data_IF_036181253624
#
_entry.id   IF_036181253624
#
_cell.length_a   1.000
_cell.length_b   1.000
_cell.length_c   1.000
_cell.angle_alpha   90.00
_cell.angle_beta   90.00
_cell.angle_gamma   90.00
#
_symmetry.space_group_name_H-M   'P 1'
#
loop_
_entity.id
_entity.type
_entity.pdbx_description
1 polymer ?
#
# COMPACT_ATOMS: atom_id res chain seq x y z
N UNK A 1 -26.92 -2.99 6.69
CA UNK A 1 -26.15 -2.72 4.90
C UNK A 1 -27.07 -2.87 4.27
N UNK A 2 -26.52 -1.83 3.15
CA UNK A 2 -27.04 -1.10 2.43
C UNK A 2 -26.82 -2.40 0.66
N UNK A 3 -28.16 -2.39 0.20
CA UNK A 3 -28.39 -4.08 -0.55
C UNK A 3 -27.15 -3.56 -1.54
N UNK A 4 -26.35 -2.68 -2.23
CA UNK A 4 -25.29 -2.61 -3.12
C UNK A 4 -23.99 -3.23 -2.40
N UNK A 5 -23.96 -2.79 -0.95
CA UNK A 5 -23.00 -3.59 -0.39
C UNK A 5 -23.22 -5.07 0.04
N UNK A 6 -24.31 -5.55 -0.04
CA UNK A 6 -24.81 -6.77 0.67
C UNK A 6 -24.39 -7.57 -0.90
N UNK A 7 -24.80 -7.06 -2.22
CA UNK A 7 -24.50 -7.89 -3.56
C UNK A 7 -22.82 -7.58 -3.68
N UNK A 8 -22.13 -6.81 -3.37
CA UNK A 8 -21.30 -7.15 -3.21
C UNK A 8 -20.41 -8.13 -2.96
N UNK A 9 -20.71 -8.13 -1.65
CA UNK A 9 -19.90 -9.30 -0.45
C UNK A 9 -20.40 -10.79 -1.14
N UNK A 10 -21.67 -10.90 -1.62
CA UNK A 10 -22.13 -12.26 -1.73
C UNK A 10 -21.49 -12.13 -3.59
N UNK A 11 -21.00 -11.14 -3.94
CA UNK A 11 -20.18 -11.08 -5.17
C UNK A 11 -19.16 -12.10 -4.89
N UNK A 12 -18.69 -11.54 -3.85
CA UNK A 12 -16.78 -11.61 -3.10
C UNK A 12 -16.57 -13.14 -2.91
N UNK A 13 -17.90 -13.50 -2.13
CA UNK A 13 -17.95 -14.66 -1.88
C UNK A 13 -18.41 -15.73 -2.59
N UNK A 14 -18.82 -15.42 -3.94
CA UNK A 14 -19.13 -16.34 -4.96
C UNK A 14 -18.00 -16.85 -5.97
N UNK A 15 -17.34 -15.48 -6.19
CA UNK A 15 -15.93 -15.05 -6.81
C UNK A 15 -14.54 -16.19 -6.22
N UNK A 16 -14.96 -15.88 -4.62
CA UNK A 16 -13.62 -16.48 -3.88
C UNK A 16 -13.67 -18.16 -3.76
N UNK A 17 -14.22 -18.76 -4.40
CA UNK A 17 -14.42 -20.18 -4.62
C UNK A 17 -14.06 -20.60 -5.43
N UNK A 18 -13.25 -19.05 -7.02
CA UNK A 18 -12.34 -19.65 -8.21
C UNK A 18 -11.00 -19.95 -7.66
N UNK A 19 -10.14 -20.67 -8.55
CA UNK A 19 -8.99 -20.51 -7.91
C UNK A 19 -7.82 -19.23 -8.45
N UNK A 20 -7.15 -19.13 -7.42
CA UNK A 20 -6.57 -17.77 -7.89
C UNK A 20 -6.06 -17.43 -9.46
N UNK A 21 -5.23 -18.50 -10.32
CA UNK A 21 -5.35 -18.11 -11.67
C UNK A 21 -6.29 -17.52 -12.43
N UNK A 22 -7.94 -18.02 -12.38
CA UNK A 22 -9.04 -17.17 -12.71
C UNK A 22 -9.37 -16.43 -12.08
N UNK A 23 -9.50 -15.75 -11.25
CA UNK A 23 -9.44 -14.64 -10.91
C UNK A 23 -8.24 -13.91 -11.52
N UNK A 24 -7.18 -14.08 -11.65
CA UNK A 24 -6.25 -13.12 -12.04
C UNK A 24 -6.78 -13.18 -13.99
N UNK A 25 -7.03 -14.17 -14.14
CA UNK A 25 -7.97 -14.19 -15.94
C UNK A 25 -8.74 -12.89 -15.33
N UNK A 26 -9.75 -13.04 -14.89
CA UNK A 26 -10.83 -11.90 -14.76
C UNK A 26 -10.09 -10.72 -14.24
N UNK A 27 -9.17 -10.46 -13.49
CA UNK A 27 -8.52 -8.96 -13.80
C UNK A 27 -7.24 -8.57 -14.69
N UNK A 28 -7.24 -9.37 -15.52
CA UNK A 28 -6.45 -9.18 -16.49
C UNK A 28 -7.90 -8.76 -17.41
N UNK A 29 -8.96 -9.09 -17.49
CA UNK A 29 -9.87 -8.51 -17.86
C UNK A 29 -10.44 -7.35 -17.57
N UNK A 30 -10.20 -6.61 -16.88
CA UNK A 30 -10.59 -5.73 -16.21
C UNK A 30 -9.61 -4.79 -16.69
N UNK A 31 -8.03 -4.71 -16.49
CA UNK A 31 -7.02 -4.24 -16.13
C UNK A 31 -6.88 -3.33 -17.76
N UNK A 32 -6.94 -4.66 -18.79
CA UNK A 32 -6.59 -4.86 -19.85
C UNK A 32 -7.16 -2.97 -21.08
N UNK A 33 -8.82 -2.96 -20.31
CA UNK A 33 -9.36 -2.06 -20.86
C UNK A 33 -9.16 -0.59 -20.68
N UNK A 34 -8.08 -0.12 -19.76
CA UNK A 34 -8.10 0.84 -18.82
C UNK A 34 -7.04 1.40 -19.34
N UNK A 35 -6.31 0.54 -20.43
CA UNK A 35 -5.53 0.54 -21.15
C UNK A 35 -5.05 1.35 -22.81
N UNK A 36 -6.35 0.44 -22.90
CA UNK A 36 -6.88 1.06 -24.37
C UNK A 36 -7.73 2.38 -24.31
N UNK A 37 -8.42 2.66 -22.64
CA UNK A 37 -9.15 4.15 -22.26
C UNK A 37 -8.33 5.33 -22.61
N UNK A 38 -7.40 5.97 -23.31
CA UNK A 38 -6.44 7.07 -23.19
C UNK A 38 -6.08 7.72 -22.22
N UNK A 39 -7.49 8.45 -22.18
CA UNK A 39 -8.08 9.33 -20.83
C UNK A 39 -8.38 8.97 -19.46
N UNK A 40 -8.28 7.64 -19.58
CA UNK A 40 -8.64 7.23 -17.87
C UNK A 40 -8.39 7.27 -17.26
N UNK A 41 -8.70 7.67 -15.80
CA UNK A 41 -7.81 8.42 -15.12
C UNK A 41 -6.34 7.65 -14.50
N UNK A 42 -6.90 6.09 -14.49
CA UNK A 42 -6.15 5.50 -13.65
C UNK A 42 -4.57 5.29 -15.09
N UNK A 43 -4.99 5.30 -16.28
CA UNK A 43 -4.02 5.38 -17.51
C UNK A 43 -3.06 6.60 -17.13
N UNK A 44 -3.93 7.35 -17.27
CA UNK A 44 -3.22 8.88 -17.24
C UNK A 44 -1.97 8.89 -15.98
N UNK A 45 -2.67 8.66 -14.72
CA UNK A 45 -1.73 8.73 -13.71
C UNK A 45 -0.77 8.01 -13.27
N UNK A 46 -0.83 6.40 -13.74
CA UNK A 46 0.42 5.64 -13.97
C UNK A 46 1.27 5.92 -15.36
N UNK A 47 0.60 6.27 -16.39
CA UNK A 47 1.95 7.24 -17.37
C UNK A 47 2.26 8.07 -16.70
N UNK A 48 1.92 8.96 -15.99
CA UNK A 48 3.02 10.33 -15.52
C UNK A 48 3.92 9.70 -14.33
N UNK A 49 3.11 8.90 -13.39
CA UNK A 49 4.15 8.14 -12.54
C UNK A 49 5.42 7.52 -13.37
N UNK A 50 5.07 6.62 -14.08
CA UNK A 50 6.23 6.61 -15.24
C UNK A 50 7.06 7.08 -15.77
N UNK A 51 6.70 8.31 -15.87
CA UNK A 51 7.28 9.48 -16.44
C UNK A 51 8.11 9.76 -15.46
N UNK A 52 7.96 10.01 -14.21
CA UNK A 52 8.75 10.57 -12.96
C UNK A 52 9.75 9.55 -12.59
N UNK A 53 9.38 8.07 -12.24
CA UNK A 53 10.07 7.14 -11.66
C UNK A 53 11.16 7.21 -12.59
N UNK A 54 11.41 6.64 -14.48
CA UNK A 54 11.65 6.22 -15.24
C UNK A 54 12.40 7.41 -16.18
N UNK A 55 12.79 8.65 -16.27
CA UNK A 55 12.42 9.92 -16.79
C UNK A 55 13.03 9.24 -18.25
N UNK A 56 14.35 8.65 -18.10
CA UNK A 56 14.86 8.37 -19.66
C UNK A 56 14.21 6.72 -20.49
N UNK A 57 13.29 6.46 -19.70
CA UNK A 57 12.60 5.37 -20.34
C UNK A 57 11.94 5.93 -21.50
N UNK A 58 12.75 5.06 -22.96
CA UNK A 58 11.34 5.25 -23.87
C UNK A 58 10.43 4.93 -24.06
N UNK A 59 9.50 5.90 -24.92
CA UNK A 59 8.09 5.57 -24.99
C UNK A 59 7.14 3.98 -25.20
N UNK A 60 7.65 2.97 -25.69
CA UNK A 60 7.58 2.19 -26.03
C UNK A 60 7.49 1.31 -24.57
N UNK A 61 8.56 1.13 -24.51
CA UNK A 61 8.64 0.52 -23.09
C UNK A 61 8.28 1.01 -21.95
N UNK A 62 8.24 2.45 -21.53
CA UNK A 62 6.92 2.76 -20.98
C UNK A 62 5.16 2.74 -20.62
N UNK A 63 5.01 2.92 -22.69
CA UNK A 63 3.92 2.03 -22.64
C UNK A 63 3.34 0.87 -22.19
N UNK A 64 4.24 -0.51 -22.60
CA UNK A 64 4.51 -1.77 -22.22
C UNK A 64 4.18 -1.62 -20.43
N UNK A 65 4.84 -0.72 -19.53
CA UNK A 65 5.25 -0.98 -18.46
C UNK A 65 3.93 -0.92 -17.52
N UNK A 66 3.37 0.35 -18.41
CA UNK A 66 2.02 0.85 -17.80
C UNK A 66 0.78 0.28 -18.06
N UNK A 67 1.05 -0.81 -19.32
CA UNK A 67 -0.08 -1.74 -19.04
C UNK A 67 -0.22 -2.67 -18.22
N UNK A 68 1.05 -3.49 -18.00
CA UNK A 68 1.51 -4.32 -17.25
C UNK A 68 0.82 -3.68 -15.56
N UNK A 69 1.31 -2.51 -15.22
CA UNK A 69 1.16 -2.18 -14.09
C UNK A 69 -0.66 -2.33 -13.73
N UNK A 70 -1.78 -1.75 -14.92
CA UNK A 70 -3.08 -1.49 -14.89
C UNK A 70 -3.58 -2.46 -15.47
N UNK A 71 -3.09 -3.69 -15.98
CA UNK A 71 -3.14 -5.22 -15.38
C UNK A 71 -2.84 -5.83 -13.80
N UNK A 72 -1.69 -5.73 -13.28
CA UNK A 72 -2.00 -5.38 -11.68
C UNK A 72 -2.87 -5.30 -10.97
N UNK A 73 -3.01 -3.47 -11.67
CA UNK A 73 -4.35 -3.22 -10.83
C UNK A 73 -6.06 -3.71 -10.62
N UNK A 74 -5.88 -4.66 -12.18
CA UNK A 74 -6.98 -5.65 -12.11
C UNK A 74 -6.94 -7.40 -11.27
N UNK A 75 -5.63 -7.71 -11.16
CA UNK A 75 -5.38 -8.74 -10.03
C UNK A 75 -5.34 -7.98 -8.96
N UNK A 76 -5.19 -6.82 -8.54
CA UNK A 76 -5.85 -6.21 -7.00
C UNK A 76 -6.88 -6.31 -6.78
N UNK A 77 -7.92 -6.07 -7.43
CA UNK A 77 -9.56 -5.87 -7.82
C UNK A 77 -10.08 -7.12 -7.29
N UNK A 78 -9.44 -7.94 -8.07
CA UNK A 78 -9.97 -9.73 -8.32
C UNK A 78 -9.58 -10.70 -6.90
N UNK A 79 -8.09 -10.21 -6.40
CA UNK A 79 -7.91 -10.91 -5.38
C UNK A 79 -8.53 -10.71 -3.69
N UNK A 80 -9.65 -9.50 -4.02
CA UNK A 80 -10.56 -9.35 -3.00
C UNK A 80 -11.35 -10.25 -2.53
N UNK A 81 -11.57 -11.11 -3.64
CA UNK A 81 -12.47 -11.96 -3.61
C UNK A 81 -11.64 -13.35 -2.98
N UNK A 82 -10.65 -13.33 -3.51
CA UNK A 82 -9.40 -14.80 -2.96
C UNK A 82 -9.06 -14.56 -1.39
N UNK A 83 -9.07 -13.16 -0.84
CA UNK A 83 -8.76 -13.16 0.94
C UNK A 83 -10.20 -12.76 1.44
N UNK A 84 -11.27 -12.28 1.05
CA UNK A 84 -12.25 -11.52 1.64
C UNK A 84 -13.53 -12.23 1.39
N UNK A 85 -13.64 -13.10 0.47
CA UNK A 85 -14.44 -14.21 -0.08
C UNK A 85 -14.55 -15.44 0.50
N UNK A 86 -13.25 -15.77 1.06
CA UNK A 86 -12.85 -17.04 1.56
C UNK A 86 -12.43 -16.38 3.63
N UNK A 87 -12.55 -17.65 3.78
CA UNK A 87 -12.46 -17.62 5.50
C UNK A 87 -10.77 -17.25 5.13
N UNK A 88 -10.30 -17.12 6.72
CA UNK A 88 -9.03 -16.41 6.79
C UNK A 88 -8.13 -17.72 6.54
N UNK A 89 -8.57 -18.72 7.06
CA UNK A 89 -7.36 -19.66 7.07
C UNK A 89 -7.14 -20.42 5.40
N UNK A 90 -8.46 -20.58 4.75
CA UNK A 90 -8.08 -20.67 3.27
C UNK A 90 -7.43 -19.52 2.96
N UNK A 91 -7.76 -18.50 2.99
CA UNK A 91 -6.47 -17.07 2.33
C UNK A 91 -5.25 -17.85 3.17
N UNK A 92 -4.99 -17.59 3.97
CA UNK A 92 -3.38 -17.76 3.99
C UNK A 92 -2.76 -18.69 3.74
N UNK A 93 -3.63 -20.34 3.32
CA UNK A 93 -3.27 -21.08 2.61
C UNK A 93 -2.52 -20.51 0.87
N UNK A 94 -2.81 -19.25 0.42
CA UNK A 94 -2.09 -18.66 -0.71
C UNK A 94 -0.70 -18.04 -0.66
N UNK A 95 -0.04 -17.95 0.68
CA UNK A 95 1.04 -17.42 1.40
C UNK A 95 1.94 -18.90 1.08
N UNK A 96 3.16 -18.89 -0.07
CA UNK A 96 3.58 -19.61 -0.31
C UNK A 96 5.11 -20.19 0.39
N UNK A 97 5.54 -18.71 0.30
CA UNK A 97 7.20 -18.29 0.54
C UNK A 97 7.09 -16.88 1.87
N UNK A 98 8.11 -17.21 2.45
CA UNK A 98 7.94 -16.16 3.66
C UNK A 98 9.54 -15.45 3.26
N UNK A 99 10.22 -14.17 2.90
CA UNK A 99 11.63 -13.76 3.29
C UNK A 99 11.77 -12.77 3.73
N UNK A 100 12.66 -12.95 4.99
CA UNK A 100 13.17 -11.74 6.27
C UNK A 100 12.41 -12.18 7.14
N UNK A 101 11.65 -13.36 7.47
CA UNK A 101 10.95 -14.03 8.53
C UNK A 101 11.86 -13.51 9.70
N UNK A 102 13.29 -14.15 9.75
CA UNK A 102 13.99 -13.44 10.95
C UNK A 102 14.22 -12.12 11.64
N UNK A 103 13.90 -11.24 10.47
CA UNK A 103 13.91 -9.76 10.80
C UNK A 103 12.42 -9.43 12.29
N UNK A 104 11.18 -10.29 11.45
CA UNK A 104 9.66 -10.52 12.00
C UNK A 104 10.13 -10.82 13.59
N UNK A 105 10.23 -12.03 13.46
CA UNK A 105 10.46 -12.72 14.67
C UNK A 105 11.14 -12.32 15.82
N UNK A 106 12.90 -11.53 15.35
CA UNK A 106 13.64 -10.89 15.94
C UNK A 106 12.75 -9.52 16.65
N UNK A 107 12.55 -8.65 15.59
CA UNK A 107 11.60 -8.07 16.39
C UNK A 107 10.32 -7.88 17.53
N UNK A 108 9.69 -8.76 17.38
CA UNK A 108 8.42 -9.20 18.16
C UNK A 108 9.35 -10.24 19.97
N UNK A 109 10.30 -10.55 19.60
CA UNK A 109 11.25 -11.03 20.76
C UNK A 109 12.10 -10.24 21.28
N UNK A 110 12.46 -8.69 20.54
CA UNK A 110 12.95 -7.56 21.45
C UNK A 110 12.55 -7.05 22.37
N UNK A 111 10.66 -7.24 22.07
CA UNK A 111 10.14 -6.50 23.13
C UNK A 111 9.76 -5.43 23.01
N UNK A 112 10.49 -4.53 22.27
CA UNK A 112 10.46 -3.03 21.82
C UNK A 112 9.24 -2.08 21.31
N UNK A 113 8.45 -3.09 20.84
CA UNK A 113 7.53 -2.52 20.42
C UNK A 113 7.55 -2.81 18.42
N UNK A 114 7.11 -2.82 17.54
CA UNK A 114 6.80 -3.01 16.21
C UNK A 114 6.18 -2.29 15.36
N UNK A 115 6.72 -1.67 14.37
CA UNK A 115 5.91 -1.31 13.22
C UNK A 115 5.82 -1.23 12.42
N UNK A 116 5.39 -2.02 11.91
CA UNK A 116 4.86 -2.75 10.20
C UNK A 116 4.16 -1.60 9.33
N UNK A 117 5.41 -0.90 8.27
CA UNK A 117 5.61 -0.27 7.11
C UNK A 117 5.03 -1.08 5.90
N UNK A 118 3.58 -0.88 5.55
CA UNK A 118 2.94 -1.89 4.88
C UNK A 118 2.44 -1.29 3.19
N UNK A 119 3.60 -0.59 2.49
CA UNK A 119 2.79 -0.17 1.27
C UNK A 119 1.67 -0.60 0.72
N UNK A 120 0.88 0.55 -0.28
CA UNK A 120 0.20 -0.33 -1.25
C UNK A 120 0.41 -1.09 -2.22
N UNK A 121 0.96 -2.17 -1.62
CA UNK A 121 2.21 -3.16 -2.95
C UNK A 121 1.87 -4.44 -3.02
N UNK A 122 0.83 -5.27 -3.83
CA UNK A 122 0.65 -6.23 -3.79
C UNK A 122 -0.43 -6.90 -3.44
N UNK A 123 -0.56 -7.36 -3.04
CA UNK A 123 -1.91 -7.75 -1.50
C UNK A 123 -2.01 -7.59 -0.14
N UNK A 124 -2.24 -6.23 0.02
CA UNK A 124 -1.89 -5.86 1.60
C UNK A 124 -3.08 -6.40 2.61
N UNK A 125 -4.06 -6.32 1.99
CA UNK A 125 -4.99 -7.59 2.99
C UNK A 125 -4.26 -8.91 2.54
N UNK A 126 -4.24 -9.71 2.33
CA UNK A 126 -3.38 -10.76 2.83
C UNK A 126 -1.80 -10.86 3.64
N UNK A 127 -1.54 -9.73 3.29
CA UNK A 127 -0.83 -9.39 4.85
C UNK A 127 -0.74 -8.91 6.18
N UNK A 128 -2.15 -8.42 6.21
CA UNK A 128 -2.84 -7.83 7.40
C UNK A 128 -3.45 -9.93 7.93
N UNK A 129 -3.96 -10.20 7.30
CA UNK A 129 -4.14 -11.81 7.94
C UNK A 129 -2.74 -12.90 8.16
N UNK A 130 -1.79 -12.45 7.34
CA UNK A 130 -0.32 -13.28 7.93
C UNK A 130 -0.04 -12.56 9.36
N UNK A 131 0.54 -11.26 9.21
CA UNK A 131 0.61 -10.43 10.80
C UNK A 131 -0.51 -10.73 11.76
N UNK A 132 -2.14 -10.68 11.60
CA UNK A 132 -2.92 -11.07 12.38
C UNK A 132 -2.50 -12.60 13.36
N UNK A 133 -2.32 -13.87 12.42
CA UNK A 133 -2.47 -14.58 12.59
C UNK A 133 -1.01 -15.00 13.55
N UNK A 134 0.10 -13.88 13.71
CA UNK A 134 1.03 -14.41 14.20
C UNK A 134 1.25 -13.98 15.60
N UNK A 135 0.47 -12.49 15.67
CA UNK A 135 0.74 -11.80 16.70
C UNK A 135 -0.73 -10.98 16.80
N UNK A 136 -1.23 -10.47 17.73
CA UNK A 136 -1.90 -9.27 17.93
C UNK A 136 -1.85 -7.50 17.23
N UNK A 137 -2.10 -7.49 16.69
CA UNK A 137 -1.56 -6.11 15.17
C UNK A 137 -3.25 -5.30 15.79
N UNK A 138 -2.57 -4.09 16.07
CA UNK A 138 -3.21 -2.67 15.90
C UNK A 138 -3.01 -2.33 14.16
N UNK A 139 -4.05 -1.89 13.12
CA UNK A 139 -3.99 -1.15 11.62
C UNK A 139 -4.66 0.10 11.93
N UNK A 140 -3.74 0.70 11.60
CA UNK A 140 -4.14 2.15 11.31
C UNK A 140 -4.55 2.61 9.94
N UNK A 141 -6.41 3.32 9.85
CA UNK A 141 -6.77 3.27 8.94
C UNK A 141 -7.68 4.43 8.84
N UNK A 142 -8.03 4.88 7.49
CA UNK A 142 -8.60 6.19 7.25
C UNK A 142 -10.12 5.41 6.68
N UNK A 143 -11.64 5.63 7.66
CA UNK A 143 -12.69 5.53 7.29
C UNK A 143 -13.27 5.68 5.82
N UNK A 144 -13.71 5.30 4.92
CA UNK A 144 -14.11 5.38 3.93
C UNK A 144 -15.10 6.21 3.63
N UNK A 145 -15.27 6.98 2.75
CA UNK A 145 -16.13 8.20 2.80
C UNK A 145 -17.60 7.79 2.55
N UNK A 146 -17.69 6.93 1.90
CA UNK A 146 -18.75 6.08 2.27
C UNK A 146 -19.42 5.11 3.62
N UNK A 147 -20.02 6.08 4.60
CA UNK A 147 -20.01 4.65 5.89
C UNK A 147 -20.31 3.10 5.83
N UNK A 148 -21.28 3.05 4.64
CA UNK A 148 -21.99 1.89 4.47
C UNK A 148 -20.93 0.77 3.85
N UNK A 149 -19.87 1.10 3.40
CA UNK A 149 -18.68 0.22 2.81
C UNK A 149 -17.56 -0.21 3.97
N UNK A 150 -18.38 0.63 5.33
CA UNK A 150 -17.44 0.37 6.61
C UNK A 150 -17.72 -0.68 7.43
N UNK A 151 -18.67 -1.39 7.31
CA UNK A 151 -19.34 -2.64 8.17
C UNK A 151 -18.83 -3.74 7.11
N UNK A 152 -18.84 -3.52 5.88
CA UNK A 152 -18.24 -4.77 4.80
C UNK A 152 -16.64 -4.99 5.25
N UNK A 153 -16.03 -4.10 5.51
CA UNK A 153 -14.63 -3.68 5.68
C UNK A 153 -13.79 -4.34 6.86
N UNK A 154 -14.68 -3.91 8.12
CA UNK A 154 -14.89 -4.47 9.18
C UNK A 154 -15.38 -6.20 9.21
N UNK A 155 -16.30 -6.53 9.03
CA UNK A 155 -16.73 -8.06 8.66
C UNK A 155 -15.41 -8.90 7.81
N UNK A 156 -14.99 -8.28 6.79
CA UNK A 156 -13.91 -8.60 5.95
C UNK A 156 -12.97 -9.02 6.90
N UNK A 157 -12.35 -8.06 7.40
CA UNK A 157 -10.79 -8.63 8.09
C UNK A 157 -11.26 -9.10 9.91
N UNK A 158 -12.68 -9.30 10.20
CA UNK A 158 -13.06 -9.33 11.57
C UNK A 158 -12.99 -10.86 11.91
N UNK A 159 -12.64 -11.66 10.53
CA UNK A 159 -12.24 -13.57 11.39
C UNK A 159 -10.91 -13.46 12.02
N UNK A 160 -9.74 -12.77 11.69
CA UNK A 160 -8.39 -12.94 11.90
C UNK A 160 -7.87 -11.58 13.06
N UNK A 161 -8.83 -11.03 13.08
CA UNK A 161 -9.00 -9.78 14.48
C UNK A 161 -8.22 -8.87 13.87
N UNK A 162 -7.30 -8.26 13.10
CA UNK A 162 -6.68 -7.07 13.71
C UNK A 162 -7.62 -6.07 14.01
N UNK A 163 -6.71 -4.98 15.44
CA UNK A 163 -7.38 -4.17 15.70
C UNK A 163 -7.97 -3.39 14.80
N UNK A 164 -8.98 -2.23 14.38
CA UNK A 164 -8.68 -1.19 12.93
C UNK A 164 -8.57 -0.19 14.37
N UNK A 165 -7.33 1.22 13.79
CA UNK A 165 -7.58 1.81 14.94
C UNK A 165 -7.54 3.04 13.39
N UNK A 166 -9.09 4.05 14.09
CA UNK A 166 -9.12 5.30 12.97
C UNK A 166 -7.94 6.26 13.44
N UNK A 167 -7.46 7.03 12.12
CA UNK A 167 -6.59 7.53 11.65
C UNK A 167 -7.13 8.99 12.42
N UNK A 168 -7.23 9.12 13.61
CA UNK A 168 -7.70 10.14 14.63
C UNK A 168 -7.00 10.43 15.70
N UNK A 169 -6.51 11.66 16.81
CA UNK A 169 -6.13 11.53 17.66
C UNK A 169 -6.10 10.76 19.05
N UNK A 170 -7.64 10.32 18.87
CA UNK A 170 -7.92 8.96 20.07
C UNK A 170 -6.85 7.91 19.48
N UNK A 171 -6.95 7.37 18.03
CA UNK A 171 -6.31 6.37 17.55
C UNK A 171 -5.02 6.31 17.62
N UNK A 172 -4.43 7.80 17.25
CA UNK A 172 -2.72 7.70 17.62
C UNK A 172 -2.45 7.56 18.74
N UNK A 173 -3.31 8.25 19.86
CA UNK A 173 -2.92 7.95 21.41
C UNK A 173 -2.62 6.02 21.51
N UNK A 174 -3.95 5.42 20.76
CA UNK A 174 -3.50 4.10 21.16
C UNK A 174 -2.44 3.27 20.57
N UNK A 175 -2.10 3.26 19.33
CA UNK A 175 -0.60 3.31 19.02
C UNK A 175 0.42 3.28 19.66
N UNK A 176 0.78 4.69 20.35
CA UNK A 176 1.66 5.15 21.04
C UNK A 176 1.56 4.07 22.15
N UNK A 177 0.56 3.61 23.24
CA UNK A 177 0.41 2.81 23.92
C UNK A 177 0.87 1.51 23.95
N UNK A 178 -0.06 0.69 22.74
CA UNK A 178 0.66 -0.52 22.34
C UNK A 178 1.70 -0.64 21.79
N UNK A 179 2.61 0.50 21.35
CA UNK A 179 4.02 -0.11 21.14
C UNK A 179 4.52 0.13 22.17
N UNK A 180 4.49 0.98 22.89
CA UNK A 180 4.98 1.13 24.47
C UNK A 180 4.32 0.22 25.49
N UNK A 181 3.59 -1.13 25.36
CA UNK A 181 3.23 -2.07 25.77
C UNK A 181 4.30 -3.49 25.27
N UNK A 182 5.16 -3.11 23.93
CA UNK A 182 5.63 -3.99 23.18
C UNK A 182 5.01 -4.77 21.88
N UNK A 183 3.74 -4.20 21.82
CA UNK A 183 2.87 -4.55 20.85
C UNK A 183 3.53 -4.25 19.44
N UNK A 184 2.60 -4.44 18.06
CA UNK A 184 2.32 -4.28 16.67
C UNK A 184 1.65 -3.15 16.27
N UNK A 185 1.70 -2.89 15.43
CA UNK A 185 1.08 -1.55 15.07
C UNK A 185 1.75 -1.68 13.00
N UNK A 186 0.61 -1.59 12.32
CA UNK A 186 0.61 -1.75 10.80
C UNK A 186 -0.18 -0.05 10.36
N UNK A 187 0.66 0.26 9.22
CA UNK A 187 0.97 1.61 8.92
C UNK A 187 1.01 1.51 7.46
N UNK A 188 -0.22 1.88 6.95
CA UNK A 188 0.25 2.18 5.09
C UNK A 188 1.18 3.68 5.05
N UNK A 189 2.45 3.62 4.60
CA UNK A 189 2.99 5.38 4.97
C UNK A 189 2.74 5.79 3.86
N UNK A 190 2.60 5.47 2.30
CA UNK A 190 2.96 6.32 1.28
C UNK A 190 2.08 7.35 0.59
N UNK A 191 0.67 7.14 1.70
CA UNK A 191 -0.54 8.22 0.73
C UNK A 191 -0.45 9.13 1.37
N UNK A 192 -0.64 10.32 0.45
CA UNK A 192 -0.28 12.21 1.13
C UNK A 192 -1.34 12.43 2.30
N UNK A 193 -0.62 12.91 3.08
CA UNK A 193 -1.21 13.32 4.37
C UNK A 193 -2.12 14.70 3.97
N UNK A 194 -2.67 15.22 4.69
CA UNK A 194 -3.82 16.67 4.01
C UNK A 194 -2.28 17.83 4.40
N UNK A 195 -2.69 18.54 3.58
CA UNK A 195 -1.62 19.70 2.75
C UNK A 195 -1.59 19.94 4.68
N UNK A 196 -0.41 20.37 4.97
CA UNK A 196 0.52 21.32 5.78
C UNK A 196 0.85 19.99 6.91
N UNK A 197 0.00 18.97 6.76
CA UNK A 197 0.49 17.61 7.69
C UNK A 197 1.68 17.13 7.76
N UNK A 198 2.43 17.12 6.39
CA UNK A 198 3.28 15.93 6.12
C UNK A 198 4.92 16.95 6.22
N UNK A 199 6.10 16.10 5.42
CA UNK A 199 6.93 16.47 5.13
C UNK A 199 8.07 16.35 3.60
N UNK A 200 7.82 17.28 2.67
CA UNK A 200 8.22 17.05 1.55
C UNK A 200 9.65 16.34 1.88
N UNK A 201 9.45 15.64 1.01
CA UNK A 201 11.26 14.42 0.95
C UNK A 201 10.95 13.78 -0.17
N UNK A 202 12.24 13.20 -0.74
CA UNK A 202 12.69 12.49 -2.34
C UNK A 202 11.80 11.16 -2.77
N UNK A 203 10.82 10.85 -3.54
CA UNK A 203 10.44 9.68 -3.81
C UNK A 203 10.63 9.62 -5.16
N UNK A 204 11.19 8.54 -5.28
CA UNK A 204 11.85 8.52 -6.46
C UNK A 204 12.34 9.32 -7.82
N UNK A 205 13.34 10.39 -6.62
CA UNK A 205 14.22 11.68 -7.00
C UNK A 205 13.14 12.70 -7.18
N UNK A 206 11.81 12.75 -6.85
CA UNK A 206 11.21 14.03 -6.81
C UNK A 206 10.10 14.02 -5.47
N UNK A 207 10.00 15.49 -5.46
CA UNK A 207 10.00 15.51 -3.42
C UNK A 207 8.23 15.25 -3.56
N UNK A 208 8.22 14.69 -2.76
CA UNK A 208 6.43 13.79 -2.48
C UNK A 208 5.93 14.26 -1.25
N UNK A 209 4.96 14.84 -0.60
CA UNK A 209 4.57 15.10 0.71
C UNK A 209 4.48 13.72 1.59
N UNK A 210 4.81 13.88 2.21
CA UNK A 210 5.19 12.03 3.13
C UNK A 210 4.90 12.39 4.90
N UNK A 211 4.16 11.40 4.78
CA UNK A 211 3.33 11.17 6.13
C UNK A 211 4.41 11.43 7.19
N UNK A 212 4.53 12.26 8.30
CA UNK A 212 5.11 11.91 9.28
C UNK A 212 4.78 11.21 10.69
N UNK A 213 4.17 10.98 10.69
CA UNK A 213 3.22 9.78 11.39
C UNK A 213 3.93 8.85 12.14
N UNK A 214 4.64 8.12 11.35
CA UNK A 214 5.46 6.73 11.26
C UNK A 214 6.61 7.11 11.71
N UNK A 215 7.42 7.85 11.32
CA UNK A 215 8.79 8.64 11.77
C UNK A 215 8.57 9.01 13.34
N UNK A 216 7.96 9.98 13.48
CA UNK A 216 7.39 10.14 14.85
C UNK A 216 7.19 9.21 16.32
N UNK A 217 6.12 8.00 15.75
CA UNK A 217 6.16 7.40 16.51
C UNK A 217 7.20 6.43 16.65
N UNK A 218 7.79 6.03 15.73
CA UNK A 218 9.06 5.14 16.13
C UNK A 218 10.30 6.22 16.87
N UNK A 219 10.65 7.18 16.43
CA UNK A 219 11.83 8.44 17.37
C UNK A 219 11.30 8.36 19.06
N UNK A 220 9.74 8.23 19.05
CA UNK A 220 9.02 8.69 20.67
C UNK A 220 9.17 7.17 21.22
N UNK A 221 8.65 6.56 20.46
CA UNK A 221 8.64 5.22 20.85
C UNK A 221 10.53 3.99 21.00
N UNK A 222 11.34 4.02 20.23
CA UNK A 222 11.85 3.47 20.26
C UNK A 222 11.84 1.99 19.79
N UNK A 223 10.61 1.83 19.12
CA UNK A 223 10.04 0.46 18.35
C UNK A 223 10.72 0.14 16.87
N UNK A 224 11.35 -1.05 16.66
CA UNK A 224 11.59 -1.34 15.05
C UNK A 224 10.35 -1.18 14.81
N UNK A 225 11.29 -0.39 13.31
CA UNK A 225 10.37 -0.58 11.85
C UNK A 225 10.49 -1.10 11.10
N UNK A 226 9.72 -1.95 10.37
CA UNK A 226 9.96 -3.02 9.44
C UNK A 226 8.73 -2.69 8.32
N UNK A 227 9.90 -2.82 6.73
CA UNK A 227 8.69 -3.45 5.80
C UNK A 227 7.84 -4.27 5.67
N UNK A 228 7.26 -4.41 5.17
CA UNK A 228 6.08 -5.91 4.71
C UNK A 228 5.48 -5.65 3.27
N UNK A 229 5.04 -6.76 3.00
CA UNK A 229 4.05 -6.78 1.49
C UNK A 229 3.79 -8.23 1.57
N UNK A 230 2.93 -8.24 0.22
CA UNK A 230 2.65 -9.99 0.28
C UNK A 230 2.75 -9.95 -1.61
N UNK A 231 3.99 -10.48 -1.97
CA UNK A 231 4.18 -10.08 -3.44
C UNK A 231 3.37 -11.52 -4.35
N UNK A 232 2.73 -10.74 -5.52
CA UNK A 232 2.03 -11.61 -6.27
C UNK A 232 2.77 -12.79 -6.45
N UNK A 233 2.59 -14.24 -6.73
CA UNK A 233 3.91 -14.89 -7.44
C UNK A 233 3.32 -15.14 -8.79
N UNK A 234 4.22 -15.19 -9.80
CA UNK A 234 3.18 -15.75 -11.44
C UNK A 234 2.57 -16.46 -11.57
N UNK A 235 1.58 -16.48 -12.60
CA UNK A 235 0.58 -17.00 -13.18
C UNK A 235 -0.51 -17.75 -11.82
N UNK A 236 -1.00 -17.15 -10.84
CA UNK A 236 -1.48 -17.02 -10.06
C UNK A 236 -0.90 -18.19 -8.90
N UNK A 237 0.12 -18.38 -8.72
CA UNK A 237 0.67 -19.42 -7.89
C UNK A 237 0.99 -19.25 -6.06
N UNK A 238 0.14 -18.66 -6.15
CA UNK A 238 0.00 -17.60 -4.61
C UNK A 238 0.83 -16.33 -4.24
N UNK A 239 1.00 -16.09 -2.98
CA UNK A 239 2.16 -14.63 -2.50
C UNK A 239 3.13 -15.06 -1.68
N UNK A 240 4.40 -14.26 -1.57
CA UNK A 240 5.37 -14.11 -1.19
C UNK A 240 5.25 -13.29 -0.27
N UNK A 241 5.72 -13.33 1.08
CA UNK A 241 5.82 -12.34 1.96
C UNK A 241 7.08 -11.89 2.16
N UNK A 242 7.04 -10.58 1.70
CA UNK A 242 8.41 -10.08 2.08
C UNK A 242 8.69 -8.65 3.16
N UNK A 243 9.98 -9.91 3.90
CA UNK A 243 9.88 -8.35 4.93
C UNK A 243 11.34 -7.45 5.10
N UNK A 244 11.54 -6.97 4.93
CA UNK A 244 12.71 -6.31 5.26
C UNK A 244 13.02 -4.76 6.18
N UNK A 245 13.86 -4.88 7.23
CA UNK A 245 14.18 -3.87 7.69
C UNK A 245 14.32 -2.22 6.77
N UNK A 246 13.77 -1.48 7.75
CA UNK A 246 13.80 -0.06 7.24
C UNK A 246 15.40 0.38 7.46
N UNK A 247 15.29 1.56 6.52
CA UNK A 247 16.39 2.39 5.87
C UNK A 247 16.96 2.96 7.46
N UNK A 248 18.55 3.43 7.76
CA UNK A 248 19.06 4.10 8.47
C UNK A 248 18.33 5.40 8.47
N UNK A 249 18.42 6.22 9.99
CA UNK A 249 17.48 7.42 10.06
C UNK A 249 15.93 7.44 9.82
N UNK A 250 15.22 6.12 9.67
CA UNK A 250 13.57 6.46 9.80
C UNK A 250 13.04 6.83 11.42
N UNK A 251 14.07 7.23 12.06
CA UNK A 251 13.56 7.86 13.79
C UNK A 251 14.53 8.74 14.18
N UNK A 252 15.07 9.46 12.94
CA UNK A 252 15.66 10.57 13.38
C UNK A 252 14.99 11.49 13.81
N UNK A 253 15.51 12.92 14.45
CA UNK A 253 14.63 13.36 15.03
C UNK A 253 14.50 14.70 13.93
N UNK A 254 15.67 15.10 12.98
CA UNK A 254 15.01 15.97 11.56
C UNK A 254 14.28 15.07 10.97
N UNK A 255 12.97 15.59 10.70
CA UNK A 255 11.75 14.90 10.06
C UNK A 255 12.21 15.05 8.26
N UNK A 256 13.40 15.67 8.26
CA UNK A 256 13.52 15.38 6.31
C UNK A 256 13.83 14.52 5.95
N UNK A 257 14.82 14.22 7.19
CA UNK A 257 15.49 12.74 6.95
C UNK A 257 15.01 11.98 7.27
N UNK A 258 14.18 11.77 8.36
CA UNK A 258 12.92 10.82 8.45
C UNK A 258 12.34 9.95 7.55
N UNK A 259 11.71 11.17 7.30
CA UNK A 259 10.76 10.89 5.45
C UNK A 259 11.07 10.80 4.55
N UNK A 260 12.74 11.08 4.00
CA UNK A 260 13.78 10.87 3.48
C UNK A 260 13.95 9.06 3.23
N UNK A 261 14.12 8.81 4.49
CA UNK A 261 14.52 7.18 4.81
C UNK A 261 13.32 6.10 4.54
N UNK A 262 11.79 6.82 5.42
CA UNK A 262 10.51 6.49 5.27
C UNK A 262 9.91 5.91 3.46
N UNK A 263 10.52 7.26 2.71
CA UNK A 263 10.14 6.55 1.29
C UNK A 263 11.25 5.80 0.96
N UNK A 264 12.14 6.00 0.96
CA UNK A 264 13.39 5.17 0.56
C UNK A 264 12.96 3.68 0.94
N UNK A 265 12.72 3.35 1.93
CA UNK A 265 11.92 2.12 2.61
C UNK A 265 10.88 1.56 1.34
N UNK A 266 10.15 2.25 0.86
CA UNK A 266 9.11 2.29 0.25
C UNK A 266 9.49 1.56 -1.01
N UNK A 267 10.41 2.84 -1.50
CA UNK A 267 10.87 2.65 -2.78
C UNK A 267 11.66 0.92 -2.67
N UNK A 268 12.31 0.52 -1.57
CA UNK A 268 12.97 -0.79 -1.90
C UNK A 268 11.68 -1.78 -1.93
N UNK A 269 10.85 -1.43 -1.40
CA UNK A 269 9.91 -2.57 -1.41
C UNK A 269 9.17 -2.73 -3.34
N UNK A 270 8.78 -1.60 -3.78
CA UNK A 270 8.88 -1.35 -5.22
C UNK A 270 9.67 -1.79 -5.70
N UNK A 271 10.96 -2.03 -5.66
CA UNK A 271 11.42 -2.13 -6.75
C UNK A 271 11.85 -3.94 -6.94
N UNK A 272 11.28 -4.45 -6.07
CA UNK A 272 11.04 -5.90 -5.79
C UNK A 272 9.95 -6.56 -6.31
N UNK A 273 8.84 -5.22 -6.78
CA UNK A 273 7.53 -6.06 -7.04
C UNK A 273 7.11 -4.61 -8.01
N UNK A 274 7.69 -3.88 -8.84
CA UNK A 274 7.89 -2.68 -9.31
C UNK A 274 5.98 -2.49 -9.91
N UNK A 275 6.14 -3.37 -10.72
CA UNK A 275 4.59 -3.23 -11.23
C UNK A 275 3.29 -3.69 -10.57
N UNK A 276 3.05 -3.96 -9.50
CA UNK A 276 2.50 -4.66 -8.13
C UNK A 276 2.19 -3.20 -7.32
N UNK A 277 3.00 -1.94 -7.53
CA UNK A 277 2.26 -1.05 -6.66
C UNK A 277 1.54 -0.26 -7.28
N UNK A 278 0.71 0.70 -5.94
CA UNK A 278 -0.54 1.55 -6.42
C UNK A 278 -0.57 2.51 -7.40
N UNK A 279 0.38 2.08 -8.86
CA UNK A 279 0.62 3.19 -9.94
C UNK A 279 -0.16 4.22 -9.98
N UNK A 280 -2.24 3.76 -9.88
CA UNK A 280 -2.93 4.73 -10.20
C UNK A 280 -3.00 5.80 -9.41
N UNK A 281 -2.48 5.60 -7.95
CA UNK A 281 -2.26 6.99 -6.99
C UNK A 281 -1.56 8.28 -7.16
N UNK A 282 -2.29 9.33 -6.98
CA UNK A 282 -1.61 10.23 -7.65
C UNK A 282 -0.60 10.68 -6.13
N UNK A 283 0.64 9.98 -6.49
CA UNK A 283 1.55 10.54 -5.05
C UNK A 283 2.07 11.74 -5.03
N UNK A 284 2.48 12.53 -6.04
CA UNK A 284 3.20 14.18 -6.38
C UNK A 284 1.75 14.92 -6.72
N UNK A 285 0.37 15.01 -6.01
CA UNK A 285 -0.50 15.60 -5.96
C UNK A 285 0.01 17.35 -5.29
N UNK A 286 0.57 17.32 -4.16
CA UNK A 286 1.23 18.20 -4.05
C UNK A 286 2.48 18.30 -3.98
N UNK A 287 2.77 19.70 -4.37
CA UNK A 287 3.66 20.34 -4.78
C UNK A 287 4.75 21.26 -3.46
N UNK A 288 5.96 21.29 -3.40
CA UNK A 288 6.31 22.01 -2.51
C UNK A 288 6.09 23.62 -2.38
N UNK A 289 5.88 24.32 -4.06
CA UNK A 289 5.19 25.30 -4.21
C UNK A 289 4.04 25.48 -4.42
N UNK A 290 3.18 26.27 -3.49
CA UNK A 290 1.70 25.82 -3.73
C UNK A 290 1.20 26.51 -5.00
N UNK A 291 1.56 27.07 -6.23
CA UNK A 291 2.00 28.06 -7.28
C UNK A 291 1.90 27.04 -8.17
N UNK A 292 3.03 25.90 -8.11
CA UNK A 292 3.25 24.86 -8.91
C UNK A 292 2.38 24.04 -9.10
N UNK A 293 1.98 23.52 -10.24
CA UNK A 293 0.79 23.09 -10.82
C UNK A 293 1.69 21.13 -10.92
N UNK A 294 0.33 20.54 -10.07
CA UNK A 294 0.90 18.79 -10.34
C UNK A 294 0.88 18.68 -11.42
N UNK A 295 2.00 17.23 -11.25
CA UNK A 295 2.21 16.63 -12.54
C UNK A 295 0.95 16.23 -13.46
N UNK A 296 0.11 15.90 -12.77
CA UNK A 296 -0.77 14.82 -13.33
C UNK A 296 -1.99 16.26 -13.98
N UNK A 297 -2.12 17.42 -13.90
CA UNK A 297 -2.69 18.82 -14.39
C UNK A 297 -1.68 18.61 -15.51
N UNK A 298 -0.08 19.36 -15.09
CA UNK A 298 0.35 19.85 -16.48
C UNK A 298 0.10 18.32 -17.46
N UNK A 299 0.23 17.04 -17.03
CA UNK A 299 0.20 16.05 -17.95
C UNK A 299 -1.43 15.86 -19.08
N UNK A 300 -1.89 16.30 -18.07
CA UNK A 300 -3.61 16.81 -18.69
C UNK A 300 -3.68 17.95 -19.73
N UNK A 301 -2.73 18.99 -19.62
CA UNK A 301 -3.06 20.19 -20.20
C UNK A 301 -1.78 20.11 -21.29
N UNK A 302 -1.41 19.11 -21.60
CA UNK A 302 -0.17 18.50 -22.65
C UNK A 302 1.30 19.30 -22.19
N UNK A 303 1.04 20.10 -20.91
CA UNK A 303 2.92 20.18 -20.49
C UNK A 303 3.59 18.96 -20.04
N UNK A 304 3.79 17.90 -20.64
CA UNK A 304 4.62 17.15 -19.67
C UNK A 304 6.10 17.12 -19.38
N UNK A 305 6.71 16.57 -18.59
CA UNK A 305 7.74 17.44 -18.16
C UNK A 305 7.99 18.42 -17.20
N UNK A 306 7.37 19.34 -17.33
CA UNK A 306 7.36 20.88 -16.97
C UNK A 306 7.51 20.62 -15.25
N UNK A 307 7.23 19.30 -14.94
CA UNK A 307 7.44 19.57 -13.58
C UNK A 307 8.98 19.19 -12.80
N UNK A 308 9.94 19.21 -13.67
CA UNK A 308 11.40 18.91 -13.38
C UNK A 308 12.15 20.08 -13.62
N UNK A 309 11.46 21.58 -14.21
CA UNK A 309 11.75 22.29 -13.95
C UNK A 309 11.92 23.28 -13.00
#
# INVERSE_FOLDING_TARGET
MKWYVALTWWMLRALGVLPLPALYAIGSALGRPLWWRRHARERVHTDVNMRIVHPAMDAAARDALVRECLVETGHAVTEMAAVWGRDARRALKLVREVEGQEYFDAALQSGRGLIVAAPHLGCWELLNYWLSARTPIAILYAPPRNRAWEAMLVRARGDLGPEQVRADGAGVRALYKRLAAGGVVGILPEQQPKRGEGQFAPFFGLDANTMVLLPRIAQRTGATVLFAFAERLARGAGFRIRILPAPDGIADPDLHTACTALNRGVEQCVERAFSQYQWTYKRWAERPDPNEHDPYWLARNGRIGEWRQ
#
